data_IF_930999321304
#
_entry.id   IF_930999321304
#
_cell.length_a   1.000
_cell.length_b   1.000
_cell.length_c   1.000
_cell.angle_alpha   90.00
_cell.angle_beta   90.00
_cell.angle_gamma   90.00
#
_symmetry.space_group_name_H-M   'P 1'
#
loop_
_entity.id
_entity.type
_entity.pdbx_description
1 polymer ?
#
# COMPACT_ATOMS: atom_id res chain seq x y z
N UNK A 1 -2.83 -18.03 -1.14
CA UNK A 1 -3.76 -17.38 -1.27
C UNK A 1 -5.10 -17.58 -0.45
N UNK A 2 -5.88 -16.73 0.19
CA UNK A 2 -6.67 -16.25 0.97
C UNK A 2 -8.46 -16.26 -0.05
N UNK A 3 -9.33 -17.05 -0.51
CA UNK A 3 -10.11 -16.13 -1.48
C UNK A 3 -11.99 -16.99 -0.64
N UNK A 4 -12.03 -16.02 0.17
CA UNK A 4 -13.18 -16.58 1.42
C UNK A 4 -13.58 -15.00 1.59
N UNK A 5 -14.66 -15.03 2.89
CA UNK A 5 -14.97 -13.76 3.20
C UNK A 5 -14.71 -14.49 4.85
N UNK A 6 -15.04 -13.28 5.77
CA UNK A 6 -14.74 -13.26 7.22
C UNK A 6 -13.35 -14.25 7.50
N UNK A 7 -12.37 -14.15 6.64
CA UNK A 7 -10.81 -15.02 6.98
C UNK A 7 -10.42 -13.89 8.66
N UNK A 8 -10.06 -14.64 9.35
CA UNK A 8 -8.99 -14.16 10.33
C UNK A 8 -8.00 -14.94 10.65
N UNK A 9 -6.86 -14.29 10.69
CA UNK A 9 -5.25 -14.48 10.86
C UNK A 9 -4.47 -14.31 11.82
N UNK A 10 -3.70 -14.56 12.90
CA UNK A 10 -3.29 -14.29 14.08
C UNK A 10 -1.82 -14.61 14.63
N UNK A 11 -0.94 -14.27 14.07
CA UNK A 11 0.51 -14.53 14.74
C UNK A 11 1.06 -15.36 13.42
N UNK A 12 0.33 -15.04 12.33
CA UNK A 12 1.25 -16.35 11.26
C UNK A 12 2.17 -15.48 10.68
N UNK A 13 2.99 -15.92 9.60
CA UNK A 13 3.72 -15.67 8.94
C UNK A 13 3.42 -15.96 7.65
N UNK A 14 3.18 -15.10 6.10
CA UNK A 14 2.99 -14.99 5.31
C UNK A 14 3.99 -14.74 4.38
N UNK A 15 4.89 -15.38 3.87
CA UNK A 15 6.58 -15.45 2.66
C UNK A 15 6.52 -16.11 1.68
N UNK A 16 6.57 -14.88 0.97
CA UNK A 16 7.67 -15.24 -0.56
C UNK A 16 9.18 -14.84 -0.42
N UNK A 17 9.68 -15.92 -1.00
CA UNK A 17 11.10 -15.88 -0.78
C UNK A 17 11.75 -16.19 -2.12
N UNK A 18 11.36 -15.79 -3.56
CA UNK A 18 11.26 -16.36 -4.69
C UNK A 18 12.59 -15.44 -5.07
N UNK A 19 12.80 -14.58 -4.29
CA UNK A 19 14.09 -13.32 -4.52
C UNK A 19 13.52 -12.12 -4.71
N UNK A 20 14.45 -11.12 -5.43
CA UNK A 20 14.10 -9.74 -5.47
C UNK A 20 13.53 -9.70 -6.81
N UNK A 21 12.57 -7.79 -6.75
CA UNK A 21 11.63 -8.23 -7.94
C UNK A 21 12.73 -7.82 -9.75
N UNK A 22 14.10 -7.46 -8.78
CA UNK A 22 14.46 -7.15 -10.54
C UNK A 22 14.29 -8.43 -11.48
N UNK A 23 14.98 -9.57 -10.30
CA UNK A 23 15.47 -11.01 -10.63
C UNK A 23 14.23 -11.69 -11.20
N UNK A 24 13.08 -11.47 -10.46
CA UNK A 24 12.11 -12.52 -10.73
C UNK A 24 10.81 -12.19 -10.95
N UNK A 25 10.72 -10.97 -10.66
CA UNK A 25 9.19 -9.67 -11.02
C UNK A 25 8.79 -9.99 -9.97
N UNK A 26 7.15 -9.63 -9.93
CA UNK A 26 6.20 -9.84 -8.93
C UNK A 26 5.93 -11.04 -8.36
N UNK A 27 6.42 -11.48 -7.13
CA UNK A 27 6.13 -11.98 -6.13
C UNK A 27 5.04 -12.28 -5.02
N UNK A 28 4.06 -12.66 -4.78
CA UNK A 28 3.38 -12.40 -3.91
C UNK A 28 3.33 -13.04 -2.37
N UNK A 29 3.13 -12.65 -1.55
CA UNK A 29 3.67 -13.43 -0.10
C UNK A 29 2.15 -13.77 -0.09
N UNK A 30 1.00 -12.95 -0.19
CA UNK A 30 -0.44 -13.36 0.22
C UNK A 30 -1.36 -12.60 -1.02
N UNK A 31 -2.52 -13.10 -1.66
CA UNK A 31 -3.43 -12.97 -2.52
C UNK A 31 -4.64 -12.80 -1.29
N UNK A 32 -5.35 -11.87 -1.34
CA UNK A 32 -6.32 -11.78 -0.59
C UNK A 32 -7.42 -11.52 -1.50
N UNK A 33 -8.49 -12.06 -1.35
CA UNK A 33 -9.85 -12.17 -2.17
C UNK A 33 -11.06 -12.76 -1.44
N UNK A 34 -12.11 -11.55 -1.53
CA UNK A 34 -13.22 -11.66 -0.41
C UNK A 34 -13.47 -10.75 0.43
N UNK A 35 -14.54 -10.48 1.19
CA UNK A 35 -14.93 -9.34 2.05
C UNK A 35 -14.76 -9.68 3.65
N UNK A 36 -14.26 -8.71 4.03
CA UNK A 36 -14.18 -9.12 5.83
C UNK A 36 -12.68 -9.39 6.06
N UNK A 37 -11.67 -9.45 5.69
CA UNK A 37 -11.03 -10.49 5.80
C UNK A 37 -9.55 -9.46 6.83
N UNK A 38 -9.25 -10.11 8.19
CA UNK A 38 -8.73 -9.75 8.70
C UNK A 38 -7.48 -10.25 9.34
N UNK A 39 -6.28 -9.57 9.63
CA UNK A 39 -4.88 -9.74 10.14
C UNK A 39 -4.79 -9.05 11.36
N UNK A 40 -4.11 -9.90 12.35
CA UNK A 40 -3.89 -9.55 13.44
C UNK A 40 -2.01 -9.98 14.00
N UNK A 41 -1.54 -9.70 14.37
CA UNK A 41 0.22 -9.68 14.89
C UNK A 41 0.81 -10.72 13.89
N UNK A 42 0.53 -10.34 12.12
CA UNK A 42 0.81 -11.14 11.25
C UNK A 42 2.09 -10.66 10.62
N UNK A 43 2.74 -11.27 9.83
CA UNK A 43 3.73 -11.05 9.10
C UNK A 43 3.96 -11.23 7.94
N UNK A 44 4.23 -10.19 6.72
CA UNK A 44 4.10 -10.45 5.38
C UNK A 44 5.57 -9.87 4.59
N UNK A 45 6.05 -10.68 4.25
CA UNK A 45 7.70 -10.68 3.89
C UNK A 45 7.73 -11.00 2.56
N UNK A 46 8.05 -10.08 1.64
CA UNK A 46 8.32 -10.13 0.09
C UNK A 46 8.77 -9.34 0.05
N UNK A 47 9.19 -9.27 -1.89
CA UNK A 47 9.87 -8.08 -1.93
C UNK A 47 9.21 -7.31 -2.91
N UNK A 48 8.95 -7.07 -4.48
CA UNK A 48 8.23 -6.61 -5.46
C UNK A 48 6.47 -7.39 -4.97
N UNK A 49 5.40 -6.50 -4.92
CA UNK A 49 4.18 -6.74 -5.05
C UNK A 49 3.93 -7.93 -3.86
N UNK A 50 4.43 -7.60 -2.54
CA UNK A 50 4.10 -8.35 -1.39
C UNK A 50 2.71 -8.86 -1.01
N UNK A 51 1.39 -7.75 -1.13
CA UNK A 51 0.07 -8.22 -0.61
C UNK A 51 -0.59 -7.54 -1.66
N UNK A 52 -1.63 -8.06 -2.30
CA UNK A 52 -2.47 -8.43 -3.17
C UNK A 52 -3.64 -8.09 -2.61
N UNK A 53 -4.30 -6.89 -2.62
CA UNK A 53 -5.84 -6.80 -2.07
C UNK A 53 -6.87 -6.47 -3.14
N UNK A 54 -7.24 -7.81 -3.46
CA UNK A 54 -8.06 -8.29 -4.30
C UNK A 54 -9.36 -6.80 -4.46
N UNK A 55 -10.43 -6.39 -5.32
CA UNK A 55 -10.30 -7.64 -6.72
C UNK A 55 -8.80 -6.56 -7.54
N UNK A 56 -8.87 -7.86 -8.74
CA UNK A 56 -8.05 -7.02 -10.17
C UNK A 56 -8.74 -5.53 -10.52
N UNK A 57 -8.12 -4.92 -11.08
CA UNK A 57 -8.86 -3.46 -11.62
C UNK A 57 -9.81 -4.10 -12.93
N UNK A 58 -10.79 -3.10 -12.94
CA UNK A 58 -11.71 -3.53 -13.89
C UNK A 58 -11.45 -3.74 -15.79
N UNK A 59 -10.41 -3.41 -15.78
CA UNK A 59 -9.80 -3.33 -17.23
C UNK A 59 -8.12 -3.73 -17.04
N UNK A 60 -7.71 -4.01 -18.40
CA UNK A 60 -6.14 -4.67 -17.55
C UNK A 60 -5.63 -3.25 -18.60
N UNK A 61 -4.32 -2.77 -18.30
CA UNK A 61 -3.49 -1.79 -18.82
C UNK A 61 -3.05 -2.31 -20.17
N UNK A 62 -2.81 -3.56 -20.28
CA UNK A 62 -2.58 -4.21 -21.96
C UNK A 62 -2.96 -5.62 -21.78
N UNK A 63 -3.32 -6.17 -22.73
CA UNK A 63 -4.08 -7.26 -23.42
C UNK A 63 -3.08 -8.59 -22.73
N UNK A 64 -3.94 -9.17 -22.17
CA UNK A 64 -3.03 -10.10 -21.24
C UNK A 64 -2.67 -9.75 -20.00
N UNK A 65 -2.62 -8.88 -19.76
CA UNK A 65 -2.13 -8.54 -18.44
C UNK A 65 -2.54 -9.18 -16.86
N UNK A 66 -3.92 -9.58 -16.78
CA UNK A 66 -4.11 -10.59 -16.24
C UNK A 66 -3.78 -11.96 -15.97
N UNK A 67 -2.88 -12.27 -15.66
CA UNK A 67 -2.64 -14.06 -15.65
C UNK A 67 -2.55 -14.23 -14.16
N UNK A 68 -3.62 -15.17 -13.63
CA UNK A 68 -3.54 -16.00 -12.25
C UNK A 68 -4.96 -15.78 -11.85
N UNK A 69 -4.90 -16.30 -10.36
CA UNK A 69 -5.88 -16.27 -9.75
C UNK A 69 -6.90 -15.40 -10.15
N UNK A 70 -8.24 -15.00 -10.02
CA UNK A 70 -9.17 -14.21 -10.05
C UNK A 70 -8.86 -13.12 -11.15
N UNK A 71 -8.67 -13.81 -12.46
CA UNK A 71 -8.73 -13.02 -13.95
C UNK A 71 -10.05 -13.21 -14.29
N UNK A 72 -10.98 -14.20 -14.04
CA UNK A 72 -12.52 -14.17 -14.55
C UNK A 72 -13.39 -14.00 -13.80
N UNK A 73 -12.99 -13.66 -11.76
CA UNK A 73 -13.90 -13.12 -11.07
C UNK A 73 -14.76 -12.37 -11.30
N UNK A 74 -15.71 -12.00 -10.83
CA UNK A 74 -16.33 -10.47 -10.57
C UNK A 74 -15.43 -9.24 -10.08
N UNK A 75 -15.87 -8.86 -10.08
CA UNK A 75 -14.47 -7.63 -9.73
C UNK A 75 -15.63 -7.24 -8.61
N UNK A 76 -15.31 -7.95 -7.05
CA UNK A 76 -16.15 -7.61 -6.17
C UNK A 76 -15.33 -6.93 -4.83
N UNK A 77 -15.81 -5.76 -4.61
CA UNK A 77 -14.69 -5.00 -3.90
C UNK A 77 -14.83 -5.86 -2.52
N UNK A 78 -13.39 -6.08 -1.80
CA UNK A 78 -13.45 -7.10 -0.63
C UNK A 78 -12.56 -5.85 0.54
N UNK A 79 -12.70 -5.65 1.74
CA UNK A 79 -12.76 -5.08 3.03
C UNK A 79 -11.65 -5.61 3.91
N UNK A 80 -10.27 -5.13 3.69
CA UNK A 80 -9.63 -6.29 4.80
C UNK A 80 -8.79 -5.28 6.01
N UNK A 81 -8.50 -5.79 6.90
CA UNK A 81 -8.01 -5.37 8.25
C UNK A 81 -6.59 -5.69 8.54
N UNK A 82 -5.79 -5.23 8.69
CA UNK A 82 -4.28 -5.37 9.10
C UNK A 82 -4.55 -4.67 10.88
N UNK A 83 -3.83 -5.15 11.71
CA UNK A 83 -3.84 -4.37 12.95
C UNK A 83 -2.13 -5.40 13.64
N UNK A 84 -1.43 -4.50 14.19
CA UNK A 84 -0.19 -4.69 14.84
C UNK A 84 0.34 -5.79 13.63
N UNK A 85 0.59 -5.33 11.75
CA UNK A 85 1.18 -6.59 11.48
C UNK A 85 2.58 -5.84 11.13
N UNK A 86 3.51 -6.80 10.73
CA UNK A 86 4.61 -6.01 10.13
C UNK A 86 4.44 -6.76 8.58
N UNK A 87 4.84 -5.51 7.94
CA UNK A 87 5.07 -6.00 5.97
C UNK A 87 5.90 -5.03 5.31
N UNK A 88 6.51 -6.24 5.03
CA UNK A 88 7.97 -6.14 4.65
C UNK A 88 7.88 -6.02 2.52
N UNK A 89 8.78 -5.21 2.10
CA UNK A 89 8.93 -5.30 0.58
C UNK A 89 9.25 -3.90 -0.17
N UNK A 90 9.83 -3.81 -1.22
CA UNK A 90 10.28 -2.83 -2.07
C UNK A 90 9.59 -2.11 -3.08
N UNK A 91 9.28 -2.62 -4.15
CA UNK A 91 8.38 -2.02 -4.82
C UNK A 91 6.78 -2.56 -5.11
N UNK A 92 5.67 -1.30 -4.91
CA UNK A 92 4.61 -1.69 -5.06
C UNK A 92 3.98 -2.28 -4.35
N UNK A 93 4.68 -2.82 -2.82
CA UNK A 93 4.39 -3.94 -1.89
C UNK A 93 2.61 -4.58 -1.24
N UNK A 94 2.00 -3.18 -1.14
CA UNK A 94 1.00 -2.93 -0.77
C UNK A 94 0.09 -2.48 -2.18
N UNK A 95 -0.58 -3.78 -2.82
CA UNK A 95 -1.49 -3.00 -4.08
C UNK A 95 -2.41 -3.76 -4.39
N UNK A 96 -3.58 -3.49 -5.22
CA UNK A 96 -4.70 -3.94 -5.42
C UNK A 96 -6.01 -2.80 -5.50
N UNK A 97 -7.24 -3.31 -5.60
CA UNK A 97 -8.38 -2.47 -5.74
C UNK A 97 -9.62 -2.42 -4.64
N UNK A 98 -8.48 -3.41 -3.48
CA UNK A 98 -9.53 -3.61 -2.20
C UNK A 98 -9.70 -2.61 -1.78
N UNK A 99 -10.68 -2.12 -0.32
CA UNK A 99 -10.70 -1.30 0.67
C UNK A 99 -9.38 -1.60 2.00
N UNK A 100 -8.50 -0.99 2.50
CA UNK A 100 -7.85 -1.88 3.20
C UNK A 100 -7.35 -0.69 4.89
N UNK A 101 -7.92 -1.34 5.76
CA UNK A 101 -7.17 -0.33 6.85
C UNK A 101 -5.94 -0.91 7.77
N UNK A 102 -4.80 0.19 7.85
CA UNK A 102 -3.80 -0.63 8.29
C UNK A 102 -3.73 -0.27 10.02
N UNK A 103 -3.41 -0.78 11.10
CA UNK A 103 -3.42 -0.29 12.33
C UNK A 103 -2.36 -0.25 13.20
N UNK A 104 -1.94 0.07 13.35
CA UNK A 104 -0.40 0.42 14.52
C UNK A 104 0.37 -0.82 13.90
N UNK A 105 0.52 -0.54 12.25
CA UNK A 105 1.30 -1.73 11.21
C UNK A 105 2.87 -0.87 11.17
N UNK A 106 4.05 -2.05 11.26
CA UNK A 106 4.98 -1.64 10.66
C UNK A 106 5.22 -1.88 9.17
N UNK A 107 5.70 -0.56 8.26
CA UNK A 107 5.49 -0.86 7.00
C UNK A 107 7.02 -1.06 6.85
N UNK A 108 7.55 -1.62 6.52
CA UNK A 108 9.26 -1.94 6.05
C UNK A 108 9.55 -2.16 4.67
N UNK A 109 10.03 -0.87 4.41
CA UNK A 109 10.72 -0.63 3.09
C UNK A 109 12.16 -0.96 2.78
N UNK A 110 12.31 -2.50 2.49
CA UNK A 110 13.83 -3.12 2.62
C UNK A 110 14.40 -2.77 1.43
N UNK A 111 15.84 -2.66 1.26
CA UNK A 111 16.94 -2.37 0.13
C UNK A 111 16.67 -3.76 -0.72
N UNK A 112 16.51 -3.23 -2.35
CA UNK A 112 16.68 -4.34 -3.09
C UNK A 112 18.23 -4.91 -3.35
N UNK A 113 18.42 -6.33 -2.85
CA UNK A 113 19.26 -6.73 -2.55
C UNK A 113 19.98 -7.23 -4.40
N UNK A 114 19.46 -7.18 -5.10
CA UNK A 114 19.64 -7.52 -6.54
C UNK A 114 19.91 -6.54 -7.28
N UNK A 115 19.57 -5.09 -6.50
CA UNK A 115 20.14 -3.91 -7.51
C UNK A 115 21.34 -3.86 -7.93
N UNK A 116 21.20 -3.61 -9.59
CA UNK A 116 22.69 -3.17 -10.27
C UNK A 116 22.86 -1.77 -9.30
N UNK A 117 23.80 -1.37 -9.09
CA UNK A 117 24.52 0.19 -8.92
C UNK A 117 23.75 0.93 -9.52
N UNK A 118 23.53 2.11 -9.61
CA UNK A 118 22.74 2.74 -10.33
C UNK A 118 23.88 4.11 -11.00
N UNK A 119 23.57 4.56 -12.45
CA UNK A 119 24.40 5.33 -12.98
C UNK A 119 24.05 6.34 -12.21
N UNK A 120 23.19 7.08 -11.99
CA UNK A 120 22.93 7.83 -11.29
C UNK A 120 23.52 8.29 -9.60
N UNK A 121 23.76 9.37 -9.14
CA UNK A 121 24.01 9.48 -7.66
C UNK A 121 23.23 8.59 -6.86
N UNK A 122 23.70 7.94 -5.67
CA UNK A 122 22.50 7.81 -5.01
C UNK A 122 21.19 7.99 -4.38
N UNK A 123 21.66 9.37 -4.35
CA UNK A 123 20.58 10.40 -3.61
C UNK A 123 19.35 10.28 -4.74
N UNK A 124 19.81 10.37 -5.59
CA UNK A 124 19.31 10.56 -6.93
C UNK A 124 18.24 8.65 -7.21
N UNK A 125 18.39 8.21 -6.68
CA UNK A 125 17.53 6.44 -6.80
C UNK A 125 16.64 6.03 -5.89
N UNK A 126 15.65 5.88 -6.75
CA UNK A 126 14.29 5.30 -6.02
C UNK A 126 14.26 3.86 -6.02
N UNK A 127 14.13 3.42 -4.63
CA UNK A 127 14.45 1.60 -4.63
C UNK A 127 13.04 0.97 -4.03
N UNK A 128 11.62 2.06 -3.98
CA UNK A 128 10.53 1.46 -4.40
C UNK A 128 9.18 2.29 -3.71
N UNK A 129 8.16 2.06 -3.94
CA UNK A 129 6.59 2.24 -3.43
C UNK A 129 6.24 1.37 -2.49
N UNK A 130 5.58 2.23 -1.18
CA UNK A 130 4.94 1.47 -0.58
C UNK A 130 3.85 0.53 -1.34
N UNK A 131 3.39 1.77 -1.81
CA UNK A 131 2.02 1.42 -2.50
C UNK A 131 1.72 1.70 -3.88
N UNK A 132 0.44 0.80 -4.45
CA UNK A 132 0.34 0.89 -5.82
C UNK A 132 -1.68 0.78 -6.01
N UNK A 133 -1.99 1.35 -5.50
CA UNK A 133 -3.68 1.24 -5.28
C UNK A 133 -4.49 1.43 -6.30
N UNK A 134 -5.34 0.83 -6.56
CA UNK A 134 -6.26 0.92 -8.44
C UNK A 134 -7.57 0.69 -7.74
N UNK A 135 -8.14 1.36 -6.57
CA UNK A 135 -9.23 1.66 -6.18
C UNK A 135 -10.46 2.27 -7.30
N UNK A 136 -11.61 1.63 -7.37
CA UNK A 136 -12.47 1.83 -8.34
C UNK A 136 -13.11 3.34 -7.94
N UNK A 137 -13.55 4.27 -9.32
CA UNK A 137 -14.31 5.48 -9.49
C UNK A 137 -15.50 5.84 -8.46
N UNK A 138 -16.34 4.65 -8.44
CA UNK A 138 -16.90 4.64 -7.18
C UNK A 138 -16.84 4.62 -5.92
N UNK A 139 -15.61 4.06 -5.37
CA UNK A 139 -15.18 3.40 -3.96
C UNK A 139 -14.73 5.02 -3.38
N UNK A 140 -15.33 5.33 -2.29
CA UNK A 140 -15.05 7.00 -1.25
C UNK A 140 -13.82 6.91 -0.99
N UNK A 141 -13.24 5.54 -0.64
CA UNK A 141 -12.01 4.77 0.39
C UNK A 141 -11.26 3.69 -0.56
N UNK A 142 -9.49 3.73 0.02
CA UNK A 142 -8.84 2.95 -0.66
C UNK A 142 -7.93 2.38 0.47
N UNK A 143 -7.04 2.67 0.41
CA UNK A 143 -5.68 2.30 1.55
C UNK A 143 -5.76 3.40 3.20
N UNK A 144 -6.27 2.87 3.75
CA UNK A 144 -5.84 3.98 5.20
C UNK A 144 -4.87 3.41 6.28
N UNK A 145 -3.80 4.31 6.39
CA UNK A 145 -2.71 3.70 7.38
C UNK A 145 -3.06 4.21 8.84
N UNK A 146 -3.26 3.97 9.71
CA UNK A 146 -3.29 4.60 10.79
C UNK A 146 -2.48 4.55 11.75
N UNK A 147 -2.04 5.39 12.82
CA UNK A 147 -0.82 5.19 14.00
C UNK A 147 0.07 3.83 13.16
N UNK A 148 0.77 4.42 11.99
CA UNK A 148 1.37 3.07 11.73
C UNK A 148 3.32 3.48 10.86
N UNK A 149 4.01 3.04 11.82
CA UNK A 149 5.22 3.18 11.54
C UNK A 149 5.96 2.91 10.43
N UNK A 150 6.49 3.82 9.47
CA UNK A 150 7.44 3.28 7.95
C UNK A 150 8.83 2.91 8.47
N UNK A 151 9.53 1.98 8.35
CA UNK A 151 10.96 1.65 8.61
C UNK A 151 11.44 1.47 7.22
N UNK A 152 12.83 1.29 7.16
CA UNK A 152 13.62 0.76 6.02
C UNK A 152 15.05 0.74 6.18
N UNK A 153 15.95 -0.36 5.51
CA UNK A 153 16.95 -0.55 5.10
C UNK A 153 17.74 0.26 3.76
N UNK A 154 16.98 0.81 3.40
CA UNK A 154 17.15 2.25 2.31
C UNK A 154 17.84 3.27 2.84
N UNK A 155 18.61 3.74 1.71
CA UNK A 155 18.95 5.67 2.00
C UNK A 155 17.68 5.85 1.86
N UNK A 156 18.37 7.62 2.58
CA UNK A 156 17.54 8.76 2.65
C UNK A 156 16.79 8.82 1.26
N UNK A 157 15.54 9.46 1.32
CA UNK A 157 14.91 10.28 0.36
C UNK A 157 14.83 9.53 -0.80
N UNK A 158 14.47 7.71 -0.89
CA UNK A 158 14.40 7.28 -1.75
C UNK A 158 13.28 6.10 -2.03
N UNK A 159 12.03 6.09 -1.44
CA UNK A 159 10.99 5.68 -0.85
C UNK A 159 9.79 6.51 -1.13
N UNK A 160 9.01 6.14 -2.15
CA UNK A 160 7.60 7.10 -2.39
C UNK A 160 6.53 6.38 -1.37
N UNK A 161 5.90 7.20 -0.51
CA UNK A 161 4.41 6.40 0.09
C UNK A 161 3.36 5.43 -1.30
N UNK A 162 3.41 6.24 -2.32
CA UNK A 162 2.61 5.33 -3.21
C UNK A 162 2.76 5.69 -4.64
N UNK A 163 2.24 5.11 -5.34
CA UNK A 163 2.10 5.78 -6.99
C UNK A 163 0.45 4.84 -7.48
N UNK A 164 -0.34 5.67 -8.17
CA UNK A 164 -1.10 5.08 -8.64
C UNK A 164 -1.20 4.03 -10.23
N UNK A 165 -1.53 3.21 -9.61
CA UNK A 165 -1.65 1.85 -10.75
C UNK A 165 -2.86 2.07 -11.59
N UNK A 166 -3.87 2.12 -11.22
CA UNK A 166 -5.02 2.82 -11.37
C UNK A 166 -5.36 4.72 -11.37
N UNK A 167 -6.17 5.03 -12.26
CA UNK A 167 -6.51 6.72 -12.24
C UNK A 167 -6.86 7.13 -10.95
N UNK A 168 -7.93 6.36 -10.22
CA UNK A 168 -8.61 6.49 -9.55
C UNK A 168 -8.42 5.93 -7.99
N UNK A 169 -6.94 5.55 -7.90
CA UNK A 169 -6.30 5.17 -6.64
C UNK A 169 -6.19 6.11 -6.10
N UNK A 170 -6.81 5.73 -3.99
CA UNK A 170 -6.82 6.43 -3.25
C UNK A 170 -5.58 5.66 -2.23
N UNK A 171 -5.27 6.59 -1.40
CA UNK A 171 -4.13 6.18 0.16
C UNK A 171 -4.07 7.27 0.81
N UNK A 172 -4.30 7.33 1.94
CA UNK A 172 -4.23 8.27 3.13
C UNK A 172 -3.47 7.40 4.42
N UNK A 173 -2.35 8.00 4.81
CA UNK A 173 -1.62 8.13 6.20
C UNK A 173 -2.25 9.25 7.19
N UNK A 174 -2.11 8.59 8.31
CA UNK A 174 -3.28 9.30 9.26
C UNK A 174 -2.23 9.18 10.64
N UNK A 175 -1.45 10.03 11.20
CA UNK A 175 -0.96 9.99 12.63
C UNK A 175 0.26 8.72 12.54
N UNK A 176 1.03 8.61 11.51
CA UNK A 176 1.82 7.88 10.74
C UNK A 176 3.44 8.49 11.28
N UNK A 177 4.43 7.62 12.07
CA UNK A 177 6.01 8.05 11.88
C UNK A 177 6.72 7.71 10.76
N UNK A 178 6.84 8.68 10.53
CA UNK A 178 7.97 8.39 8.38
C UNK A 178 9.60 8.84 8.81
N UNK A 179 9.77 7.68 8.37
CA UNK A 179 10.97 7.46 8.74
C UNK A 179 11.81 8.26 7.38
N UNK A 180 13.49 8.25 7.41
CA UNK A 180 14.14 9.19 6.78
C UNK A 180 14.55 8.97 5.00
N UNK A 181 13.90 7.62 5.21
CA UNK A 181 13.91 6.94 3.20
C UNK A 181 12.40 7.62 2.72
N UNK A 182 11.76 8.20 3.33
CA UNK A 182 10.77 8.66 2.41
C UNK A 182 10.86 9.86 1.89
N UNK A 183 11.09 9.74 0.48
CA UNK A 183 11.14 10.67 -0.64
C UNK A 183 10.31 12.35 0.07
N UNK A 184 11.24 13.35 -0.26
CA UNK A 184 10.51 14.60 0.40
C UNK A 184 8.78 14.75 -0.67
N UNK A 185 9.13 14.31 -1.99
CA UNK A 185 7.62 15.07 -2.70
C UNK A 185 6.92 13.71 -1.96
N UNK A 186 7.23 12.85 -1.43
CA UNK A 186 5.72 11.93 -1.03
C UNK A 186 5.70 10.64 -1.76
N UNK A 187 4.90 11.46 -2.74
CA UNK A 187 3.68 10.43 -3.93
C UNK A 187 4.95 10.75 -5.28
N UNK A 188 4.14 9.87 -6.35
CA UNK A 188 4.39 9.87 -7.53
C UNK A 188 3.39 9.04 -8.33
N UNK A 189 3.10 10.30 -9.70
CA UNK A 189 2.04 10.14 -10.34
C UNK A 189 2.12 9.18 -11.14
N UNK A 190 3.02 8.41 -11.65
CA UNK A 190 2.93 7.45 -12.49
C UNK A 190 2.58 8.09 -14.00
N UNK A 191 2.90 9.36 -14.35
CA UNK A 191 2.55 9.87 -15.45
C UNK A 191 1.03 9.92 -16.13
N UNK A 192 0.45 9.76 -14.66
CA UNK A 192 -1.34 9.71 -14.86
C UNK A 192 -1.41 11.56 -15.02
N UNK A 193 -2.38 11.79 -15.23
CA UNK A 193 -3.41 13.58 -14.68
C UNK A 193 -3.60 13.14 -13.49
N UNK A 194 -3.79 14.04 -12.83
CA UNK A 194 -3.69 14.43 -11.20
C UNK A 194 -5.08 14.51 -10.95
N UNK A 195 -6.02 14.56 -11.99
CA UNK A 195 -7.43 14.96 -11.06
C UNK A 195 -8.59 13.99 -11.16
N UNK A 196 -7.94 12.62 -10.61
CA UNK A 196 -8.80 11.36 -10.24
C UNK A 196 -8.22 10.91 -9.16
N UNK A 197 -6.99 10.87 -9.20
CA UNK A 197 -6.66 9.52 -8.13
C UNK A 197 -6.59 10.84 -6.14
N UNK A 198 -6.47 10.10 -5.56
CA UNK A 198 -6.00 10.50 -4.10
C UNK A 198 -4.97 10.58 -3.55
N UNK A 199 -4.37 11.11 -2.60
CA UNK A 199 -3.40 10.73 -1.92
C UNK A 199 -3.31 11.59 -0.59
N UNK A 200 -3.46 11.59 0.74
CA UNK A 200 -3.91 12.18 1.65
C UNK A 200 -2.55 11.75 2.87
N UNK A 201 -2.35 13.05 3.60
CA UNK A 201 -1.29 12.81 4.93
C UNK A 201 -1.93 13.90 6.21
N UNK A 202 -2.74 12.96 7.35
CA UNK A 202 -2.86 13.90 8.29
C UNK A 202 -2.27 13.69 9.45
N UNK A 203 -1.24 14.53 10.17
CA UNK A 203 -0.73 14.90 11.31
C UNK A 203 0.92 13.39 11.58
N UNK A 204 1.02 13.21 10.35
CA UNK A 204 2.41 12.47 10.26
C UNK A 204 3.50 13.06 10.85
N UNK A 205 4.63 12.78 11.44
CA UNK A 205 5.47 12.85 12.03
C UNK A 205 6.94 11.77 11.45
N UNK A 206 7.91 12.30 12.21
CA UNK A 206 8.84 12.05 12.10
C UNK A 206 10.23 12.62 10.64
N UNK A 207 11.00 11.97 10.36
CA UNK A 207 12.32 13.05 9.69
C UNK A 207 11.62 12.69 8.14
N UNK A 208 10.68 11.68 7.74
CA UNK A 208 10.27 11.96 6.78
C UNK A 208 9.02 12.31 6.03
N UNK A 209 8.17 12.71 7.11
CA UNK A 209 6.98 14.07 7.18
C UNK A 209 7.53 15.25 7.24
N UNK A 210 7.25 15.66 5.63
CA UNK A 210 7.96 16.94 4.94
C UNK A 210 6.96 17.26 4.23
N UNK A 211 5.79 17.97 4.89
CA UNK A 211 4.24 18.75 4.44
C UNK A 211 4.84 19.83 3.29
N UNK A 212 5.27 20.71 3.72
CA UNK A 212 5.67 21.70 2.39
C UNK A 212 6.97 21.11 1.44
N UNK A 213 7.36 20.05 1.26
CA UNK A 213 7.78 19.67 -0.23
C UNK A 213 7.11 18.60 -1.01
N UNK A 214 6.33 17.93 -0.35
CA UNK A 214 4.94 17.28 -0.70
C UNK A 214 4.34 17.59 -2.41
N UNK A 215 4.13 16.58 -2.80
CA UNK A 215 3.91 16.58 -4.83
C UNK A 215 2.04 17.81 -4.58
N UNK A 216 2.57 18.40 -5.24
CA UNK A 216 1.33 19.35 -5.14
C UNK A 216 0.00 18.74 -6.00
N UNK A 217 0.21 17.53 -5.96
CA UNK A 217 -1.10 16.97 -6.42
C UNK A 217 -1.92 16.10 -5.06
N UNK A 218 -0.74 16.58 -4.08
CA UNK A 218 -1.39 15.22 -3.07
C UNK A 218 -1.46 16.63 -1.67
N UNK A 219 -2.43 15.88 -0.97
CA UNK A 219 -3.05 16.75 0.43
C UNK A 219 -2.57 16.63 1.71
N UNK A 220 -2.71 17.69 2.23
CA UNK A 220 -2.41 17.60 3.81
C UNK A 220 -4.17 18.18 4.72
N UNK A 221 -4.43 16.83 4.55
CA UNK A 221 -5.91 16.63 5.40
C UNK A 221 -6.39 18.27 6.44
N UNK A 222 -7.21 18.74 6.34
CA UNK A 222 -7.78 19.23 7.31
C UNK A 222 -8.66 18.53 9.30
N UNK A 223 -9.06 18.76 10.33
CA UNK A 223 -9.15 18.36 11.18
C UNK A 223 -10.61 17.43 11.02
N UNK A 224 -11.48 18.49 9.72
CA UNK A 224 -12.61 18.04 9.48
C UNK A 224 -12.69 16.94 8.22
N UNK A 225 -11.43 16.86 7.62
CA UNK A 225 -11.28 16.39 6.17
C UNK A 225 -11.02 14.26 7.58
N UNK A 226 -10.01 14.69 8.11
CA UNK A 226 -9.17 13.51 8.84
C UNK A 226 -10.58 12.89 9.45
N UNK A 227 -11.41 13.25 10.11
CA UNK A 227 -12.49 12.69 10.55
C UNK A 227 -13.66 12.24 9.93
N UNK A 228 -13.73 12.16 8.89
CA UNK A 228 -14.20 11.20 7.72
C UNK A 228 -13.53 9.99 7.49
N UNK A 229 -11.97 9.92 8.50
CA UNK A 229 -11.32 8.02 8.29
C UNK A 229 -11.25 7.92 9.59
N UNK A 230 -12.61 6.66 9.77
CA UNK A 230 -12.70 6.25 10.85
C UNK A 230 -12.88 4.89 10.49
N UNK A 231 -12.61 3.79 10.97
CA UNK A 231 -13.00 2.42 10.83
C UNK A 231 -14.16 2.17 10.58
N UNK A 232 -15.04 2.75 11.13
CA UNK A 232 -16.42 2.68 10.85
C UNK A 232 -16.94 2.32 9.03
N UNK A 233 -16.43 3.99 8.91
CA UNK A 233 -16.63 4.65 7.70
C UNK A 233 -16.04 3.69 6.48
N UNK A 234 -14.89 3.88 6.99
CA UNK A 234 -13.84 3.12 6.01
C UNK A 234 -14.46 1.56 5.96
N UNK A 235 -14.33 1.01 6.49
CA UNK A 235 -15.22 -0.33 6.74
C UNK A 235 -16.70 -0.51 6.36
N UNK A 236 -17.33 0.73 6.10
CA UNK A 236 -18.72 0.13 5.55
C UNK A 236 -19.40 -0.15 6.88
N UNK A 237 -19.81 0.09 7.88
CA UNK A 237 -19.97 -0.41 9.01
C UNK A 237 -19.54 -2.48 9.51
N UNK A 238 -18.91 -2.77 8.65
CA UNK A 238 -17.58 -3.83 9.20
C UNK A 238 -16.83 -3.26 10.65
N UNK A 239 -17.32 -4.36 11.70
CA UNK A 239 -16.52 -3.93 12.68
C UNK A 239 -15.50 -5.17 12.90
N UNK A 240 -14.00 -5.09 12.33
CA UNK A 240 -13.18 -5.90 12.79
C UNK A 240 -13.29 -6.22 14.30
N UNK A 241 -13.21 -7.68 14.63
CA UNK A 241 -12.81 -7.82 15.85
C UNK A 241 -11.22 -7.02 16.85
N UNK A 242 -11.55 -6.12 17.73
CA UNK A 242 -10.24 -6.01 18.67
C UNK A 242 -10.31 -7.12 19.37
N UNK A 243 -8.65 -7.46 20.16
CA UNK A 243 -8.20 -7.89 20.95
C UNK A 243 -7.23 -7.99 22.17
#
# INVERSE_FOLDING_TARGET
RIDTHDFTARNLTFQNDSGYGHTVGQALAVYVDGDRNAFYNCRFLGSQDTIFDAPLPLKEAQPGGFKGPGEFKPRTIGRHYYENCFIQGDVDFIFGSGIAWFEHCTIFSKLPGDRIPPESPESEVIYGYVTAASTPQEEPYGYVFHECKLESDCPPNSIYLGRPWREWAKTVFLHCELGEHIHPAGWQDWKKPHDHFYYGEYNSYGPGASPATRADFSHQLTDAEAAEYTVERVMKGWEPQTF
#
